data_IF_258978111661
#
_entry.id   IF_258978111661
#
_cell.length_a   1.000
_cell.length_b   1.000
_cell.length_c   1.000
_cell.angle_alpha   90.00
_cell.angle_beta   90.00
_cell.angle_gamma   90.00
#
_symmetry.space_group_name_H-M   'P 1'
#
loop_
_entity.id
_entity.type
_entity.pdbx_description
1 polymer ?
#
# COMPACT_ATOMS: atom_id res chain seq x y z
N UNK A 1 -14.43 -1.11 5.36
CA UNK A 1 -13.51 -1.57 4.22
C UNK A 1 -13.53 -1.47 2.95
N UNK A 2 -12.37 -1.17 3.08
CA UNK A 2 -11.75 -0.83 1.61
C UNK A 2 -11.93 -1.59 0.37
N UNK A 3 -12.16 -1.27 -0.72
CA UNK A 3 -12.16 -2.33 -1.48
C UNK A 3 -11.43 -1.60 -3.14
N UNK A 4 -10.64 -2.36 -3.86
CA UNK A 4 -9.67 -1.63 -4.48
C UNK A 4 -9.22 -2.69 -5.94
N UNK A 5 -9.25 -2.60 -6.93
CA UNK A 5 -9.03 -3.51 -7.80
C UNK A 5 -7.00 -3.05 -7.74
N UNK A 6 -6.73 -4.23 -7.95
CA UNK A 6 -5.13 -4.42 -8.27
C UNK A 6 -4.57 -5.51 -9.49
N UNK A 7 -3.87 -4.78 -10.02
CA UNK A 7 -3.06 -5.33 -11.07
C UNK A 7 -2.15 -5.38 -10.96
N UNK A 8 -0.81 -6.09 -11.57
CA UNK A 8 0.04 -6.38 -11.46
C UNK A 8 0.99 -5.97 -13.38
N UNK A 9 1.91 -5.18 -13.08
CA UNK A 9 2.33 -5.04 -14.36
C UNK A 9 4.08 -5.54 -14.17
N UNK A 10 4.03 -6.48 -15.78
CA UNK A 10 5.33 -6.62 -15.45
C UNK A 10 6.75 -6.23 -15.65
N UNK A 11 7.02 -5.07 -16.25
CA UNK A 11 7.88 -4.28 -16.19
C UNK A 11 7.90 -3.12 -16.26
N UNK A 12 9.10 -2.10 -16.67
CA UNK A 12 8.89 -0.54 -16.22
C UNK A 12 8.57 -0.09 -18.21
N UNK A 13 8.59 -1.05 -18.71
CA UNK A 13 7.66 -0.62 -20.05
C UNK A 13 6.98 -0.32 -20.13
N UNK A 14 5.77 -1.68 -19.59
CA UNK A 14 4.45 -1.45 -19.72
C UNK A 14 3.95 -0.38 -18.60
N UNK A 15 4.57 0.19 -17.79
CA UNK A 15 4.38 1.29 -16.90
C UNK A 15 5.06 2.21 -17.30
N UNK A 16 5.72 2.74 -17.91
CA UNK A 16 6.01 3.71 -18.95
C UNK A 16 4.87 3.98 -19.60
N UNK A 17 4.67 3.25 -20.22
CA UNK A 17 3.61 3.09 -21.50
C UNK A 17 2.18 3.72 -21.22
N UNK A 18 1.86 2.54 -20.01
CA UNK A 18 0.62 2.88 -19.38
C UNK A 18 0.68 4.39 -18.75
N UNK A 19 1.55 5.13 -18.12
CA UNK A 19 1.79 6.19 -17.85
C UNK A 19 1.63 7.58 -18.51
N UNK A 20 2.54 7.06 -20.01
CA UNK A 20 2.24 7.98 -21.23
C UNK A 20 0.74 8.22 -21.49
N UNK A 21 0.45 6.31 -21.74
CA UNK A 21 -1.26 7.10 -22.00
C UNK A 21 -2.11 7.58 -21.43
N UNK A 22 -1.81 7.92 -20.34
CA UNK A 22 -2.80 7.93 -18.93
C UNK A 22 -2.22 9.95 -18.83
N UNK A 23 -1.35 10.23 -19.19
CA UNK A 23 -0.74 11.83 -19.00
C UNK A 23 -1.61 12.58 -19.14
N UNK A 24 -2.65 12.52 -20.27
CA UNK A 24 -3.41 14.01 -20.06
C UNK A 24 -4.30 14.03 -18.68
N UNK A 25 -5.00 12.82 -17.92
CA UNK A 25 -5.48 12.86 -16.76
C UNK A 25 -4.62 12.59 -15.90
N UNK A 26 -3.18 12.93 -15.96
CA UNK A 26 -2.39 12.97 -14.29
C UNK A 26 -2.79 14.44 -13.41
N UNK A 27 -2.87 13.86 -12.05
CA UNK A 27 -3.25 14.79 -11.32
C UNK A 27 -2.58 15.07 -10.44
N UNK A 28 -1.60 14.12 -9.95
CA UNK A 28 -0.48 14.24 -9.25
C UNK A 28 0.61 13.03 -8.86
N UNK A 29 1.82 13.34 -8.70
CA UNK A 29 2.60 12.34 -7.95
C UNK A 29 3.09 12.45 -7.03
N UNK A 30 2.69 11.06 -6.09
CA UNK A 30 3.13 11.02 -4.66
C UNK A 30 4.52 10.29 -4.47
N UNK A 31 5.53 10.56 -4.23
CA UNK A 31 6.62 9.94 -3.07
C UNK A 31 6.17 9.68 -1.72
N UNK A 32 6.16 8.11 -1.49
CA UNK A 32 5.85 7.67 -0.38
C UNK A 32 7.10 6.86 0.30
N UNK A 33 7.31 6.71 1.45
CA UNK A 33 7.78 5.87 2.12
C UNK A 33 7.05 4.58 3.23
N UNK A 34 7.31 3.91 2.70
CA UNK A 34 6.13 3.09 3.65
C UNK A 34 7.30 1.67 4.77
N UNK A 35 6.94 2.10 5.73
CA UNK A 35 8.04 2.01 7.03
C UNK A 35 6.53 0.69 8.02
N UNK A 36 6.91 -0.29 8.49
CA UNK A 36 6.16 -1.34 9.09
C UNK A 36 6.95 -1.23 10.78
N UNK A 37 5.61 -1.80 11.17
CA UNK A 37 6.30 -2.42 12.51
C UNK A 37 5.23 -3.67 12.91
N UNK A 38 6.04 -4.43 13.84
CA UNK A 38 4.73 -5.49 14.56
C UNK A 38 5.62 -6.17 16.15
N UNK A 39 5.28 -6.99 16.11
CA UNK A 39 6.31 -7.57 17.69
C UNK A 39 7.21 -8.40 17.09
N UNK A 40 8.27 -8.65 18.31
CA UNK A 40 9.30 -9.38 18.09
C UNK A 40 9.07 -10.89 17.60
N UNK A 41 7.80 -11.14 18.20
CA UNK A 41 7.63 -12.14 17.52
C UNK A 41 6.13 -12.29 15.98
N UNK A 42 6.22 -11.37 15.67
CA UNK A 42 5.26 -10.84 14.36
C UNK A 42 3.86 -11.27 14.58
N UNK A 43 3.49 -11.04 15.66
CA UNK A 43 1.97 -11.07 16.20
C UNK A 43 1.12 -10.63 14.95
N UNK A 44 1.29 -9.67 14.49
CA UNK A 44 0.39 -9.34 13.63
C UNK A 44 0.53 -9.50 12.04
N UNK A 45 2.06 -9.82 11.80
CA UNK A 45 2.06 -11.23 10.11
C UNK A 45 1.41 -12.05 10.31
N UNK A 46 1.77 -12.83 10.87
CA UNK A 46 0.59 -14.43 11.48
C UNK A 46 -0.87 -13.83 11.47
N UNK A 47 -1.14 -12.92 11.89
CA UNK A 47 -2.54 -12.46 12.24
C UNK A 47 -3.23 -12.07 10.70
N UNK A 48 -2.49 -12.00 9.70
CA UNK A 48 -2.67 -11.35 8.75
C UNK A 48 -2.75 -9.72 8.60
N UNK A 49 -2.31 -9.16 9.13
CA UNK A 49 -2.44 -7.72 9.50
C UNK A 49 -1.17 -6.91 9.64
N UNK A 50 -1.28 -5.30 9.19
CA UNK A 50 0.03 -4.50 8.71
C UNK A 50 -0.35 -3.30 9.43
N UNK A 51 0.84 -3.27 10.04
CA UNK A 51 0.53 -1.54 10.55
C UNK A 51 2.32 -0.71 10.18
N UNK A 52 1.43 0.06 10.02
CA UNK A 52 2.40 0.92 9.25
C UNK A 52 2.25 2.53 9.16
N UNK A 53 3.38 3.04 9.14
CA UNK A 53 3.84 4.48 9.13
C UNK A 53 3.97 4.84 7.90
N UNK A 54 3.05 5.46 7.15
CA UNK A 54 3.70 6.12 5.48
C UNK A 54 3.91 7.77 5.37
N UNK A 55 4.93 7.59 4.93
CA UNK A 55 5.26 9.25 5.08
C UNK A 55 4.98 9.83 3.60
N UNK A 56 4.59 10.99 3.39
CA UNK A 56 4.39 11.52 1.70
C UNK A 56 5.34 13.00 1.67
N UNK A 57 6.09 12.75 0.22
CA UNK A 57 6.99 14.00 -0.35
C UNK A 57 7.73 14.44 0.65
N UNK A 58 8.76 13.54 1.43
CA UNK A 58 9.84 14.04 2.20
C UNK A 58 9.48 14.73 2.93
N UNK A 59 8.42 14.26 4.14
CA UNK A 59 7.53 14.13 5.22
C UNK A 59 6.55 15.44 5.42
N UNK A 60 6.45 15.76 4.10
CA UNK A 60 5.26 16.90 4.54
C UNK A 60 3.99 16.78 4.74
N UNK A 61 3.51 15.31 5.05
CA UNK A 61 2.35 14.57 5.98
C UNK A 61 3.05 13.11 5.66
N UNK A 62 2.14 12.71 7.27
CA UNK A 62 2.53 11.00 7.34
C UNK A 62 0.98 10.79 8.10
N UNK A 63 0.76 9.11 7.96
CA UNK A 63 -0.13 8.34 8.06
C UNK A 63 0.00 7.31 8.77
N UNK A 64 -0.67 7.26 10.27
CA UNK A 64 -0.68 5.95 10.89
C UNK A 64 -1.66 5.09 10.00
N UNK A 65 -1.35 3.56 10.24
CA UNK A 65 -2.35 2.84 8.85
C UNK A 65 -2.69 1.25 9.99
N UNK A 66 -3.12 0.71 10.11
CA UNK A 66 -3.71 -0.63 10.25
C UNK A 66 -4.53 -1.00 9.27
N UNK A 67 -4.21 -2.11 8.60
CA UNK A 67 -5.01 -3.11 7.84
C UNK A 67 -5.11 -4.49 8.13
N UNK A 68 -6.42 -5.17 8.13
CA UNK A 68 -6.30 -6.43 8.90
C UNK A 68 -7.06 -7.27 8.03
N UNK A 69 -6.99 -8.41 8.23
CA UNK A 69 -8.28 -9.43 7.47
C UNK A 69 -8.05 -9.04 5.43
N UNK A 70 -6.99 -9.63 4.93
CA UNK A 70 -6.77 -8.98 3.52
C UNK A 70 -7.53 -10.15 2.87
N UNK A 71 -8.41 -10.07 1.99
CA UNK A 71 -8.74 -10.75 0.77
C UNK A 71 -7.98 -10.36 -0.39
N UNK A 72 -7.64 -10.88 -1.40
CA UNK A 72 -7.32 -10.59 -2.76
C UNK A 72 -7.74 -11.85 -3.32
N UNK A 73 -8.96 -11.87 -4.40
CA UNK A 73 -9.15 -12.64 -5.38
C UNK A 73 -9.27 -12.30 -6.43
N UNK A 74 -9.24 -12.79 -7.83
CA UNK A 74 -8.98 -12.31 -8.77
C UNK A 74 -8.98 -10.64 -9.18
N UNK A 75 -7.80 -10.14 -8.91
CA UNK A 75 -7.42 -8.87 -9.11
C UNK A 75 -8.36 -7.42 -7.96
N UNK A 76 -9.33 -8.21 -7.31
CA UNK A 76 -9.77 -7.04 -5.82
C UNK A 76 -9.17 -7.45 -4.44
N UNK A 77 -8.91 -6.90 -4.34
CA UNK A 77 -8.42 -6.54 -3.13
C UNK A 77 -9.64 -5.62 -1.92
N UNK A 78 -9.89 -6.63 -0.74
CA UNK A 78 -11.30 -5.85 -0.16
C UNK A 78 -9.95 -6.21 1.71
N UNK A 79 -10.70 -5.37 2.62
CA UNK A 79 -9.00 -4.90 3.45
C UNK A 79 -10.26 -4.17 4.63
N UNK A 80 -10.10 -4.49 6.23
CA UNK A 80 -10.12 -3.38 6.57
C UNK A 80 -9.13 -2.75 7.29
N UNK A 81 -9.21 -1.10 6.56
CA UNK A 81 -8.60 -0.42 6.85
C UNK A 81 -8.68 0.85 8.42
N UNK A 82 -7.88 0.96 8.84
CA UNK A 82 -8.34 2.51 9.75
C UNK A 82 -6.80 3.29 9.59
N UNK A 83 -6.83 4.35 9.22
CA UNK A 83 -5.65 5.23 9.25
C UNK A 83 -6.22 6.89 10.01
N UNK A 84 -4.87 7.15 10.45
CA UNK A 84 -4.94 8.39 11.28
C UNK A 84 -4.15 9.50 11.02
N UNK A 85 -4.01 10.35 10.56
CA UNK A 85 -2.64 11.29 10.40
C UNK A 85 -2.05 11.66 11.77
N UNK A 86 -0.79 12.05 11.54
CA UNK A 86 0.16 11.91 12.56
C UNK A 86 1.12 12.91 12.10
N UNK A 87 1.37 13.74 12.95
CA UNK A 87 2.92 14.31 12.49
C UNK A 87 4.34 14.17 12.02
N UNK A 88 4.73 14.69 11.02
CA UNK A 88 5.71 13.54 10.61
C UNK A 88 6.60 13.95 11.13
N UNK A 89 7.08 14.87 12.05
CA UNK A 89 8.47 15.04 12.87
C UNK A 89 8.39 13.83 14.34
N UNK A 90 6.82 13.69 14.96
CA UNK A 90 6.95 12.77 16.11
C UNK A 90 6.52 11.37 15.23
N UNK A 91 6.38 11.40 13.93
CA UNK A 91 6.69 9.78 13.12
C UNK A 91 8.01 9.36 13.10
N UNK A 92 8.63 10.17 12.81
CA UNK A 92 10.04 9.91 12.46
C UNK A 92 10.78 9.83 13.66
N UNK A 93 10.26 9.85 15.03
CA UNK A 93 10.86 9.61 16.01
C UNK A 93 11.04 7.68 16.62
N UNK A 94 9.52 7.22 15.80
CA UNK A 94 9.47 5.73 16.18
C UNK A 94 10.45 5.08 14.96
N UNK A 95 10.95 5.65 14.18
CA UNK A 95 11.83 4.35 13.23
C UNK A 95 12.43 3.72 14.69
N UNK A 96 13.60 5.19 15.27
CA UNK A 96 14.35 5.01 16.38
C UNK A 96 14.00 4.19 17.70
N UNK A 97 12.80 4.80 17.79
CA UNK A 97 12.03 4.30 19.47
C UNK A 97 10.51 4.18 18.93
N UNK A 98 10.49 2.48 18.50
CA UNK A 98 9.06 2.28 18.01
C UNK A 98 8.09 2.13 19.18
N UNK A 99 8.47 1.80 20.54
CA UNK A 99 7.81 1.52 21.77
C UNK A 99 7.10 3.03 21.96
N UNK A 100 7.83 4.00 21.20
CA UNK A 100 7.04 5.37 21.49
C UNK A 100 5.57 5.32 20.89
N UNK A 101 5.61 4.47 20.14
CA UNK A 101 3.71 4.71 19.09
C UNK A 101 2.99 3.99 20.64
N UNK A 102 2.98 3.42 21.30
CA UNK A 102 2.51 2.82 22.43
C UNK A 102 2.18 4.17 23.30
N UNK A 103 2.64 4.86 23.66
CA UNK A 103 2.55 5.67 24.35
C UNK A 103 1.09 6.78 23.68
N UNK A 104 0.60 6.40 22.18
CA UNK A 104 -0.69 7.17 21.80
C UNK A 104 -1.69 6.12 21.90
N UNK A 105 -1.77 4.86 23.07
CA UNK A 105 -2.83 4.51 23.06
C UNK A 105 -4.21 4.82 23.58
N UNK A 106 -4.23 5.81 24.35
CA UNK A 106 -5.25 7.09 24.61
C UNK A 106 -5.21 7.95 23.40
N UNK A 107 -5.01 8.47 22.16
CA UNK A 107 -5.09 9.35 21.42
C UNK A 107 -5.47 8.80 19.96
N UNK A 108 -4.93 7.51 20.11
CA UNK A 108 -5.26 6.70 18.43
C UNK A 108 -6.32 5.62 18.41
N UNK A 109 -6.89 5.50 18.02
CA UNK A 109 -7.86 4.29 17.89
C UNK A 109 -7.33 3.00 17.46
N UNK A 110 -6.43 3.31 16.18
CA UNK A 110 -5.25 2.24 15.88
C UNK A 110 -4.72 1.35 16.77
N UNK A 111 -3.83 2.11 17.89
CA UNK A 111 -3.39 2.04 18.97
C UNK A 111 -4.17 1.34 20.17
N UNK A 112 -4.95 1.81 20.12
CA UNK A 112 -5.84 1.36 21.14
C UNK A 112 -6.69 -0.34 20.81
N UNK A 113 -6.83 -0.58 19.26
CA UNK A 113 -7.28 -1.81 18.71
C UNK A 113 -6.12 -2.67 18.80
N UNK A 114 -4.60 -1.88 18.31
CA UNK A 114 -3.27 -3.57 18.29
C UNK A 114 -3.14 -3.83 20.19
N UNK A 115 -3.28 -3.05 21.26
CA UNK A 115 -3.16 -3.60 22.58
C UNK A 115 -4.28 -4.39 22.84
N UNK A 116 -5.82 -3.86 22.53
CA UNK A 116 -6.74 -4.62 23.01
C UNK A 116 -7.06 -6.30 22.43
N UNK A 117 -6.90 -6.22 21.20
CA UNK A 117 -7.37 -7.09 19.72
C UNK A 117 -5.95 -7.95 19.87
N UNK A 118 -4.76 -7.61 20.01
CA UNK A 118 -3.67 -8.18 19.04
C UNK A 118 -2.47 -8.51 20.51
N UNK A 119 -2.82 -7.65 21.72
CA UNK A 119 -2.02 -7.42 22.70
C UNK A 119 -0.82 -7.34 22.45
N UNK A 120 -0.54 -6.08 21.76
CA UNK A 120 0.48 -5.62 21.32
C UNK A 120 1.52 -5.04 22.86
N UNK A 121 2.27 -5.19 23.00
CA UNK A 121 3.18 -4.83 24.48
C UNK A 121 4.46 -4.01 23.89
N UNK A 122 5.20 -4.49 22.85
CA UNK A 122 6.34 -4.31 22.09
C UNK A 122 6.29 -4.38 20.79
N UNK A 123 7.24 -2.96 20.24
CA UNK A 123 7.32 -2.80 18.74
C UNK A 123 8.48 -2.78 18.72
N UNK A 124 8.94 -3.34 16.94
CA UNK A 124 9.83 -3.42 16.54
C UNK A 124 10.09 -2.74 15.06
N UNK A 125 10.60 -1.88 14.96
CA UNK A 125 10.46 -1.25 12.87
C UNK A 125 11.23 -2.31 12.21
N UNK A 126 10.34 -2.51 11.56
CA UNK A 126 10.80 -3.99 10.49
C UNK A 126 11.49 -3.22 8.91
N UNK A 127 11.61 -1.86 9.00
CA UNK A 127 12.04 -1.52 7.92
C UNK A 127 10.72 -0.96 7.11
N UNK A 128 11.49 -1.06 5.76
CA UNK A 128 10.41 -0.34 4.75
C UNK A 128 10.57 -0.84 3.41
N UNK A 129 10.21 0.33 2.28
CA UNK A 129 10.29 0.75 1.01
C UNK A 129 9.63 1.76 0.45
N UNK A 130 10.40 2.32 -0.69
CA UNK A 130 9.41 3.47 -1.09
C UNK A 130 8.63 2.98 -2.12
N UNK A 131 7.57 4.12 -2.56
CA UNK A 131 6.64 4.08 -3.53
C UNK A 131 7.15 5.63 -4.23
N UNK A 132 6.87 5.13 -5.25
CA UNK A 132 6.29 6.58 -6.30
C UNK A 132 5.10 6.59 -7.27
N UNK A 133 3.62 7.08 -6.60
CA UNK A 133 2.30 6.62 -7.10
C UNK A 133 2.23 8.28 -8.00
N UNK A 134 1.96 7.49 -9.48
CA UNK A 134 1.01 8.41 -10.28
C UNK A 134 -0.45 7.77 -10.28
N UNK A 135 -1.21 9.54 -9.95
CA UNK A 135 -2.73 9.78 -9.74
C UNK A 135 -3.25 10.16 -10.62
N UNK A 136 -4.78 9.47 -11.36
CA UNK A 136 -4.82 9.88 -12.54
C UNK A 136 -5.99 9.55 -12.37
N UNK A 137 -7.33 10.89 -12.94
CA UNK A 137 -8.59 10.92 -13.31
C UNK A 137 -9.03 10.45 -14.66
N UNK A 138 -9.68 9.62 -14.90
CA UNK A 138 -9.67 8.73 -16.06
C UNK A 138 -10.68 8.22 -15.80
N UNK A 139 -12.14 8.69 -16.74
CA UNK A 139 -13.35 8.06 -16.86
C UNK A 139 -13.63 8.11 -15.75
N UNK A 140 -13.82 9.08 -14.67
CA UNK A 140 -14.67 8.75 -13.35
C UNK A 140 -13.92 8.08 -12.14
N UNK A 141 -12.75 7.18 -12.88
CA UNK A 141 -11.90 6.29 -12.04
C UNK A 141 -10.96 6.74 -11.44
N UNK A 142 -10.13 6.99 -10.25
CA UNK A 142 -8.96 7.42 -9.50
C UNK A 142 -7.89 6.37 -9.90
N UNK A 143 -7.68 6.20 -10.95
CA UNK A 143 -6.07 5.48 -11.45
C UNK A 143 -4.89 5.57 -10.58
N UNK A 144 -4.54 4.72 -9.33
CA UNK A 144 -3.19 4.65 -9.22
C UNK A 144 -1.97 4.08 -9.71
N UNK A 145 -1.39 4.40 -10.63
CA UNK A 145 0.01 4.05 -11.26
C UNK A 145 1.08 3.69 -10.11
N UNK A 146 1.74 2.43 -9.47
CA UNK A 146 2.53 2.34 -8.56
C UNK A 146 3.69 1.57 -8.90
N UNK A 147 5.04 2.44 -8.41
CA UNK A 147 6.40 1.94 -8.80
C UNK A 147 6.86 1.43 -7.82
N UNK A 148 6.87 0.53 -7.07
CA UNK A 148 7.48 0.07 -5.94
C UNK A 148 8.70 -0.18 -5.82
N UNK A 149 9.50 0.21 -5.18
CA UNK A 149 10.96 -0.30 -5.05
C UNK A 149 11.12 -0.78 -3.54
N UNK A 150 11.75 -2.26 -3.69
CA UNK A 150 12.07 -2.86 -2.77
C UNK A 150 14.24 -2.86 -3.08
N UNK A 151 14.51 -3.38 -1.59
CA UNK A 151 15.89 -3.64 -1.58
C UNK A 151 16.28 -4.96 -2.44
N UNK A 152 15.18 -5.83 -3.17
CA UNK A 152 15.64 -6.69 -3.77
C UNK A 152 14.74 -6.38 -5.34
N UNK A 153 14.39 -5.26 -5.45
CA UNK A 153 13.64 -5.17 -6.82
C UNK A 153 12.23 -4.15 -6.96
N UNK A 154 12.29 -4.31 -8.04
CA UNK A 154 11.06 -3.25 -8.64
C UNK A 154 9.62 -3.58 -8.93
N UNK A 155 8.53 -3.09 -7.77
CA UNK A 155 7.52 -3.69 -8.69
C UNK A 155 6.47 -2.66 -9.43
N UNK A 156 5.52 -3.21 -10.11
CA UNK A 156 4.90 -2.35 -10.77
C UNK A 156 3.20 -2.46 -10.96
N UNK A 157 2.50 -1.62 -10.16
CA UNK A 157 1.04 -1.70 -9.68
C UNK A 157 0.03 -0.47 -10.81
N UNK A 158 -1.10 -1.10 -11.13
CA UNK A 158 -2.08 -0.44 -11.31
C UNK A 158 -3.50 -0.61 -10.14
N UNK A 159 -3.62 0.14 -9.44
CA UNK A 159 -4.85 0.41 -8.15
C UNK A 159 -5.71 1.37 -8.51
N UNK A 160 -6.91 1.21 -8.41
CA UNK A 160 -8.57 1.60 -8.48
C UNK A 160 -9.42 1.39 -6.90
N UNK A 161 -9.42 2.08 -6.14
CA UNK A 161 -10.36 2.07 -5.31
C UNK A 161 -11.89 2.21 -5.79
N UNK A 162 -12.83 0.83 -5.44
CA UNK A 162 -14.00 1.05 -6.46
C UNK A 162 -15.18 0.40 -5.51
N UNK A 163 -16.46 0.94 -5.65
CA UNK A 163 -17.52 0.52 -5.40
C UNK A 163 -18.02 -0.35 -6.28
N UNK A 164 -17.63 -0.52 -7.44
CA UNK A 164 -18.38 -1.47 -8.14
C UNK A 164 -17.04 -2.11 -9.09
N UNK A 165 -16.46 -3.04 -8.29
CA UNK A 165 -14.69 -3.58 -8.55
C UNK A 165 -15.03 -4.53 -9.74
N UNK A 166 -15.77 -5.09 -9.88
CA UNK A 166 -15.83 -6.03 -11.39
C UNK A 166 -16.00 -5.31 -12.46
N UNK A 167 -16.98 -4.03 -12.21
CA UNK A 167 -17.15 -3.22 -13.68
C UNK A 167 -15.68 -2.09 -14.01
N UNK A 168 -15.16 -1.68 -13.05
CA UNK A 168 -14.10 -0.60 -12.72
C UNK A 168 -12.74 -1.97 -13.43
N UNK A 169 -12.69 -2.94 -12.75
CA UNK A 169 -11.47 -3.93 -13.55
C UNK A 169 -11.79 -4.31 -14.80
N UNK A 170 -13.25 -4.45 -15.32
CA UNK A 170 -13.54 -4.83 -16.69
C UNK A 170 -12.67 -3.59 -17.56
N UNK A 171 -12.87 -2.47 -17.28
CA UNK A 171 -12.76 -0.91 -17.86
C UNK A 171 -10.98 -0.65 -17.95
N UNK A 172 -10.24 -1.21 -16.58
CA UNK A 172 -8.75 -1.28 -16.66
C UNK A 172 -8.07 -1.92 -17.60
N UNK A 173 -8.81 -3.50 -17.31
CA UNK A 173 -8.31 -4.34 -18.50
C UNK A 173 -8.56 -4.43 -19.39
N UNK A 174 -9.89 -3.87 -20.01
CA UNK A 174 -9.93 -3.18 -21.47
C UNK A 174 -8.62 -1.95 -21.76
N UNK A 175 -8.64 -1.21 -20.98
CA UNK A 175 -7.43 -0.42 -21.07
C UNK A 175 -6.25 -0.84 -21.50
N UNK A 176 -5.48 -1.89 -20.73
CA UNK A 176 -4.35 -2.25 -20.54
C UNK A 176 -4.36 -3.23 -21.93
N UNK A 177 -5.49 -4.06 -22.48
CA UNK A 177 -5.78 -4.80 -23.12
C UNK A 177 -5.67 -4.03 -24.99
N UNK A 178 -6.40 -2.82 -25.01
CA UNK A 178 -7.00 -2.19 -26.27
C UNK A 178 -5.14 -1.64 -26.57
N UNK A 179 -4.69 -1.62 -25.57
CA UNK A 179 -2.80 -0.43 -25.94
C UNK A 179 -1.97 -1.55 -26.08
N UNK A 180 -2.10 -3.07 -25.47
CA UNK A 180 -1.11 -3.92 -25.44
C UNK A 180 -0.35 -4.25 -24.62
N UNK A 181 -0.65 -3.79 -23.37
CA UNK A 181 0.22 -3.50 -21.98
C UNK A 181 -0.29 -4.86 -21.38
N UNK A 182 0.60 -5.97 -21.07
CA UNK A 182 0.58 -7.07 -20.31
C UNK A 182 0.19 -6.94 -18.84
N UNK A 183 -0.97 -7.70 -18.69
CA UNK A 183 -0.88 -7.83 -16.87
C UNK A 183 -1.41 -8.55 -16.02
N UNK A 184 -0.89 -9.15 -15.07
CA UNK A 184 -1.72 -10.39 -14.31
C UNK A 184 -2.32 -10.15 -13.00
N UNK A 185 -3.58 -10.41 -12.48
CA UNK A 185 -4.03 -9.76 -10.82
C UNK A 185 -2.80 -10.26 -9.74
N UNK A 186 -2.60 -9.13 -9.17
CA UNK A 186 -1.95 -9.34 -7.80
C UNK A 186 -2.52 -10.48 -7.12
N UNK A 187 -1.71 -10.87 -6.61
CA UNK A 187 -1.90 -12.28 -5.58
C UNK A 187 -1.21 -11.91 -4.27
N UNK A 188 -0.86 -10.76 -4.08
CA UNK A 188 0.04 -10.87 -2.83
C UNK A 188 -0.10 -9.10 -2.99
N UNK A 189 -0.16 -8.44 -1.74
CA UNK A 189 -0.08 -6.84 -1.93
C UNK A 189 1.44 -6.50 -1.08
N UNK A 190 1.70 -5.39 -1.67
CA UNK A 190 3.13 -4.67 -1.50
C UNK A 190 3.89 -5.40 0.31
N UNK A 191 3.28 -5.25 1.44
CA UNK A 191 3.71 -5.78 2.39
C UNK A 191 4.13 -7.57 2.45
N UNK A 192 3.09 -7.96 1.60
CA UNK A 192 4.12 -9.59 1.63
C UNK A 192 4.32 -9.80 0.80
N UNK A 193 4.91 -8.94 -0.30
CA UNK A 193 6.00 -9.04 -1.19
C UNK A 193 7.42 -8.61 -0.28
N UNK A 194 6.91 -7.74 0.25
CA UNK A 194 8.71 -7.09 1.52
C UNK A 194 8.81 -7.74 2.55
N UNK A 195 8.04 -8.46 3.09
CA UNK A 195 7.96 -9.49 4.41
C UNK A 195 8.86 -10.86 3.63
N UNK A 196 8.44 -10.95 2.22
CA UNK A 196 9.16 -11.98 1.20
C UNK A 196 10.32 -12.24 1.19
N UNK A 197 11.05 -11.28 1.38
CA UNK A 197 12.30 -11.00 0.65
C UNK A 197 12.48 -11.01 -1.04
N UNK A 198 11.75 -11.50 -1.59
CA UNK A 198 11.83 -11.59 -3.24
C UNK A 198 10.29 -10.96 -4.05
N UNK A 199 10.72 -10.43 -4.94
CA UNK A 199 10.33 -10.18 -5.87
C UNK A 199 8.57 -11.36 -6.07
N UNK A 200 7.35 -11.40 -6.34
CA UNK A 200 6.44 -11.99 -6.88
C UNK A 200 6.53 -12.81 -8.47
N UNK A 201 6.48 -13.90 -8.48
CA UNK A 201 6.97 -15.01 -9.32
C UNK A 201 5.87 -14.42 -10.58
N UNK A 202 6.20 -14.31 -12.03
CA UNK A 202 5.25 -14.01 -13.04
C UNK A 202 4.21 -14.80 -13.32
#
# INVERSE_FOLDING_TARGET
>A
MEVEVKLRLPNSQSHQKLSNLLSPFHTTTLIQENIFFDTPTTTLAVSNAAFRLRFYNLDSYAVLSFKSKPELTQGISRVEEHEEPIDPSLARSFLTDPNGLLGLSNKSQIMEKLKGEFGVDELICLGGFKNVRGVYDWKGLKLEVDETVYDFGVCYEIECESKEPERDKELIEGLLMENGIDFVYSDINKFGVFMSGKLPSK
#
